data_IF_265627232301
#
_entry.id   IF_265627232301
#
_cell.length_a   1.000
_cell.length_b   1.000
_cell.length_c   1.000
_cell.angle_alpha   90.00
_cell.angle_beta   90.00
_cell.angle_gamma   90.00
#
_symmetry.space_group_name_H-M   'P 1'
#
loop_
_entity.id
_entity.type
_entity.pdbx_description
1 polymer ?
#
# COMPACT_ATOMS: atom_id res chain seq x y z
N UNK A 1 -8.82 -12.19 16.12
CA UNK A 1 -7.48 -12.19 17.02
C UNK A 1 -7.47 -12.40 18.13
N UNK A 2 -7.05 -14.26 18.06
CA UNK A 2 -7.12 -14.41 19.93
C UNK A 2 -6.35 -13.51 20.89
N UNK A 3 -6.37 -13.25 21.84
CA UNK A 3 -5.61 -12.23 22.70
C UNK A 3 -4.04 -12.76 22.68
N UNK A 4 -4.28 -14.41 23.00
CA UNK A 4 -2.86 -15.09 22.72
C UNK A 4 -2.08 -14.59 21.37
N UNK A 5 -2.44 -14.49 20.27
CA UNK A 5 -1.80 -14.25 19.06
C UNK A 5 -1.52 -12.93 18.88
N UNK A 6 -2.62 -11.97 19.82
CA UNK A 6 -2.51 -10.72 19.85
C UNK A 6 -0.91 -10.39 20.45
N UNK A 7 -0.96 -10.66 21.44
CA UNK A 7 0.44 -10.69 22.59
C UNK A 7 1.41 -11.03 21.38
N UNK A 8 1.35 -11.96 21.23
CA UNK A 8 2.37 -12.50 19.99
C UNK A 8 2.92 -11.34 19.37
N UNK A 9 2.12 -11.01 18.30
CA UNK A 9 2.05 -9.71 17.52
C UNK A 9 2.54 -8.52 17.90
N UNK A 10 1.76 -8.39 19.10
CA UNK A 10 2.39 -7.12 19.81
C UNK A 10 3.65 -6.49 20.39
N UNK A 11 4.17 -8.20 20.88
CA UNK A 11 5.40 -8.35 21.26
C UNK A 11 6.43 -8.22 20.17
N UNK A 12 6.30 -8.75 18.69
CA UNK A 12 7.14 -8.70 17.37
C UNK A 12 7.15 -7.18 17.15
N UNK A 13 5.75 -6.39 17.22
CA UNK A 13 5.91 -4.81 16.54
C UNK A 13 6.80 -4.29 17.59
N UNK A 14 6.14 -4.31 19.14
CA UNK A 14 7.21 -3.72 20.06
C UNK A 14 8.81 -3.97 19.56
N UNK A 15 9.32 -5.21 19.95
CA UNK A 15 10.84 -5.25 19.55
C UNK A 15 11.17 -4.82 17.93
N UNK A 16 10.55 -5.18 17.02
CA UNK A 16 11.04 -4.11 15.82
C UNK A 16 10.90 -2.20 15.95
N UNK A 17 9.83 -1.67 17.12
CA UNK A 17 10.12 -0.36 16.58
C UNK A 17 11.29 0.06 18.17
N UNK A 18 12.04 -0.68 19.16
CA UNK A 18 12.22 -0.51 20.19
C UNK A 18 11.57 0.02 21.17
N UNK A 19 10.13 -0.20 21.50
CA UNK A 19 9.13 0.26 22.42
C UNK A 19 8.50 -0.76 23.48
N UNK A 20 8.57 -0.03 24.09
CA UNK A 20 7.65 -0.44 25.21
C UNK A 20 5.93 0.24 25.19
N UNK A 21 4.84 -0.68 25.41
CA UNK A 21 3.58 -0.02 25.91
C UNK A 21 3.13 -0.64 27.29
N UNK A 22 2.75 0.12 27.73
CA UNK A 22 1.96 -0.23 29.12
C UNK A 22 0.39 -1.19 28.87
N UNK A 23 -0.22 -1.99 29.55
CA UNK A 23 -1.44 -2.89 30.08
C UNK A 23 -2.57 -2.18 29.33
N UNK A 24 -2.63 -0.81 29.47
CA UNK A 24 -4.11 -0.19 29.07
C UNK A 24 -3.79 0.43 27.13
N UNK A 25 -2.30 0.75 27.20
CA UNK A 25 -2.52 0.44 25.55
C UNK A 25 -2.37 -0.70 25.09
N UNK A 26 -2.22 -1.60 24.96
CA UNK A 26 -1.74 -3.01 24.67
C UNK A 26 -3.37 -3.39 24.66
N UNK A 27 -4.08 -3.20 25.90
CA UNK A 27 -5.68 -3.57 25.68
C UNK A 27 -6.64 -2.67 24.40
N UNK A 28 -6.10 -1.43 24.10
CA UNK A 28 -6.77 -0.92 23.14
C UNK A 28 -6.33 -1.02 22.14
N UNK A 29 -4.93 -1.58 21.82
CA UNK A 29 -4.44 -2.12 20.55
C UNK A 29 -4.78 -3.35 20.17
N UNK A 30 -5.40 -4.37 20.99
CA UNK A 30 -5.73 -5.34 21.17
C UNK A 30 -7.35 -5.39 20.44
N UNK A 31 -8.53 -4.40 21.30
CA UNK A 31 -9.50 -3.62 20.64
C UNK A 31 -9.70 -3.57 19.49
N UNK A 32 -8.61 -3.04 18.94
CA UNK A 32 -8.76 -2.22 17.51
C UNK A 32 -8.40 -3.60 17.03
N UNK A 33 -7.77 -4.61 16.93
CA UNK A 33 -7.88 -5.54 15.93
C UNK A 33 -8.83 -6.51 16.47
N UNK A 34 -9.48 -6.63 17.16
CA UNK A 34 -10.91 -7.55 17.01
C UNK A 34 -11.37 -7.65 15.66
N UNK A 35 -11.51 -8.81 15.06
CA UNK A 35 -12.17 -9.01 13.79
C UNK A 35 -11.37 -9.72 12.61
N UNK A 36 -10.10 -9.29 13.91
CA UNK A 36 -9.05 -9.68 12.32
C UNK A 36 -8.61 -11.65 13.01
N UNK A 37 -8.59 -12.40 11.30
CA UNK A 37 -8.66 -13.84 11.81
C UNK A 37 -7.02 -13.99 12.24
N UNK A 38 -7.14 -15.45 13.22
CA UNK A 38 -5.38 -15.24 13.48
C UNK A 38 -3.91 -15.48 12.53
N UNK A 39 -4.96 -16.12 11.12
CA UNK A 39 -4.14 -16.40 9.91
C UNK A 39 -3.48 -15.10 9.53
N UNK A 40 -4.59 -13.94 9.40
CA UNK A 40 -3.73 -12.25 9.02
C UNK A 40 -2.93 -12.03 9.90
N UNK A 41 -2.94 -12.59 11.14
CA UNK A 41 -2.07 -11.71 11.74
C UNK A 41 -0.75 -11.36 10.99
N UNK A 42 0.19 -11.69 10.14
CA UNK A 42 1.18 -11.80 9.56
C UNK A 42 1.09 -10.87 8.63
N UNK A 43 -0.15 -10.48 7.81
CA UNK A 43 -0.35 -9.90 6.87
C UNK A 43 -0.86 -7.94 7.86
N UNK A 44 -1.55 -8.47 8.41
CA UNK A 44 -1.85 -7.30 9.70
C UNK A 44 -0.17 -6.43 9.56
N UNK A 45 1.14 -7.75 10.79
CA UNK A 45 2.00 -7.31 10.49
C UNK A 45 2.92 -6.09 9.78
N UNK A 46 2.99 -6.98 8.52
CA UNK A 46 3.52 -6.48 7.26
C UNK A 46 2.93 -4.69 7.15
N UNK A 47 1.60 -5.20 6.97
CA UNK A 47 0.54 -3.81 6.40
C UNK A 47 1.69 -2.89 7.44
N UNK A 48 1.58 -2.79 8.93
CA UNK A 48 2.28 -1.91 9.72
C UNK A 48 3.47 -1.25 9.81
N UNK A 49 4.13 -2.30 9.26
CA UNK A 49 5.61 -2.03 8.79
C UNK A 49 5.71 -1.30 7.57
N UNK A 50 4.67 -1.53 6.71
CA UNK A 50 5.08 -1.00 5.80
C UNK A 50 4.28 0.26 5.03
N UNK A 51 3.86 0.89 6.42
CA UNK A 51 2.47 2.20 6.54
C UNK A 51 3.23 2.83 7.92
N UNK A 52 3.86 2.27 8.57
CA UNK A 52 4.26 3.48 9.80
C UNK A 52 5.49 3.24 10.13
N UNK A 53 6.58 4.37 9.77
CA UNK A 53 7.72 4.80 9.71
C UNK A 53 8.54 4.39 11.38
N UNK A 54 7.00 5.00 12.52
CA UNK A 54 7.40 5.11 14.12
C UNK A 54 6.51 4.26 14.41
N UNK A 55 6.73 3.44 15.58
CA UNK A 55 5.44 2.64 15.95
C UNK A 55 4.21 3.47 15.93
N UNK A 56 3.29 2.88 15.71
CA UNK A 56 1.52 3.54 15.21
C UNK A 56 1.11 3.62 16.22
N UNK A 57 0.50 4.95 16.26
CA UNK A 57 -0.74 5.34 17.37
C UNK A 57 -1.70 4.61 17.25
N UNK A 58 -2.36 4.75 18.11
CA UNK A 58 -3.72 3.83 18.09
C UNK A 58 -4.72 4.11 17.13
N UNK A 59 -4.67 5.33 16.65
CA UNK A 59 -5.84 5.87 15.40
C UNK A 59 -4.93 5.64 13.79
N UNK A 60 -3.87 5.57 13.75
CA UNK A 60 -3.15 4.60 12.99
C UNK A 60 -3.63 3.06 12.39
N UNK A 61 -3.15 2.72 13.63
CA UNK A 61 -3.52 1.63 13.72
C UNK A 61 -4.57 0.77 13.47
N UNK A 62 -5.42 1.72 14.07
CA UNK A 62 -7.38 1.31 13.78
C UNK A 62 -7.45 1.43 12.20
N UNK A 63 -6.90 2.53 11.44
CA UNK A 63 -6.99 2.48 9.96
C UNK A 63 -6.06 1.54 9.23
N UNK A 64 -5.09 0.73 9.54
CA UNK A 64 -4.41 -0.12 9.06
C UNK A 64 -5.09 -1.48 9.17
N UNK A 65 -5.75 -1.52 10.52
CA UNK A 65 -6.59 -3.08 10.49
C UNK A 65 -8.12 -2.48 10.42
N UNK A 66 -8.62 -1.30 10.11
CA UNK A 66 -9.99 -1.30 9.19
C UNK A 66 -9.44 -1.35 7.51
N UNK A 67 -8.43 -0.96 6.85
CA UNK A 67 -8.07 -2.41 5.79
C UNK A 67 -7.86 -3.48 5.73
N UNK A 68 -7.63 -3.82 6.90
CA UNK A 68 -7.82 -5.72 7.09
C UNK A 68 -9.19 -6.23 7.15
N UNK A 69 -9.73 -5.53 7.69
CA UNK A 69 -11.42 -6.15 8.47
C UNK A 69 -12.37 -6.72 7.33
N UNK A 70 -12.23 -6.14 6.22
CA UNK A 70 -13.16 -6.28 4.72
C UNK A 70 -12.50 -7.55 4.10
N UNK A 71 -13.24 -8.70 3.67
CA UNK A 71 -13.61 -8.80 2.39
C UNK A 71 -13.85 -7.97 1.42
N UNK A 72 -12.64 -7.07 1.20
CA UNK A 72 -12.92 -6.35 0.30
C UNK A 72 -12.13 -7.62 -1.08
N UNK A 73 -13.28 -8.04 -1.69
CA UNK A 73 -12.94 -8.09 -2.69
C UNK A 73 -12.47 -7.60 -3.59
N UNK A 74 -11.16 -7.41 -3.68
CA UNK A 74 -10.12 -6.59 -4.21
C UNK A 74 -11.07 -5.65 -5.61
N UNK A 75 -11.43 -4.52 -5.48
CA UNK A 75 -12.33 -3.53 -6.07
C UNK A 75 -11.40 -3.68 -7.63
N UNK A 76 -10.68 -4.74 -8.07
CA UNK A 76 -9.74 -4.94 -9.13
C UNK A 76 -10.53 -4.12 -10.64
N UNK A 77 -9.86 -3.19 -11.32
CA UNK A 77 -10.19 -2.81 -11.98
C UNK A 77 -10.36 -3.67 -13.11
N UNK A 78 -11.61 -3.91 -14.09
CA UNK A 78 -12.10 -4.47 -15.05
C UNK A 78 -11.10 -4.47 -16.39
N UNK A 79 -10.89 -3.56 -16.20
CA UNK A 79 -9.95 -3.06 -17.58
C UNK A 79 -8.44 -1.68 -16.69
N UNK A 80 -7.41 -2.17 -17.70
CA UNK A 80 -6.42 -1.30 -17.08
C UNK A 80 -6.61 -0.14 -16.69
N UNK A 81 -6.36 0.69 -15.58
CA UNK A 81 -6.18 2.14 -15.46
C UNK A 81 -5.04 3.15 -15.74
N UNK A 82 -5.06 3.54 -17.36
CA UNK A 82 -4.12 4.46 -17.62
C UNK A 82 -3.44 5.63 -16.42
N UNK A 83 -4.75 6.08 -15.72
CA UNK A 83 -4.28 6.62 -15.03
C UNK A 83 -3.32 6.98 -13.51
N UNK A 84 -3.83 6.13 -12.98
CA UNK A 84 -2.62 5.30 -12.06
C UNK A 84 -2.28 4.06 -12.02
N UNK A 85 -2.07 3.33 -13.20
CA UNK A 85 -1.57 1.91 -13.95
C UNK A 85 -2.14 1.53 -12.76
N UNK A 86 -3.49 0.53 -12.55
CA UNK A 86 -3.93 -0.10 -11.56
C UNK A 86 -3.21 0.23 -9.89
N UNK A 87 -2.68 1.09 -9.70
CA UNK A 87 -2.54 1.56 -8.26
C UNK A 87 -3.66 1.50 -7.38
N UNK A 88 -4.31 2.46 -7.80
CA UNK A 88 -5.39 3.27 -6.89
C UNK A 88 -4.91 4.52 -6.66
N UNK A 89 -3.74 5.14 -6.72
CA UNK A 89 -3.17 6.45 -6.15
C UNK A 89 -1.98 7.00 -7.24
N UNK A 90 -2.19 8.20 -7.29
CA UNK A 90 -1.28 9.08 -8.66
C UNK A 90 -0.44 9.64 -7.96
N UNK A 91 0.91 9.51 -7.75
CA UNK A 91 2.06 9.87 -7.10
C UNK A 91 2.26 11.18 -7.38
N UNK A 92 2.56 12.75 -6.12
CA UNK A 92 3.57 14.27 -6.66
C UNK A 92 3.95 14.51 -6.12
N UNK A 93 4.63 15.32 -6.77
CA UNK A 93 5.78 15.90 -6.08
C UNK A 93 5.00 17.56 -5.25
N UNK A 94 5.02 17.66 -4.06
CA UNK A 94 5.18 19.20 -3.81
C UNK A 94 6.27 19.56 -3.12
N UNK A 95 6.48 21.22 -2.74
CA UNK A 95 7.19 21.86 -1.78
C UNK A 95 6.44 21.38 -0.52
N UNK A 96 7.86 21.24 0.72
CA UNK A 96 7.01 20.97 1.55
C UNK A 96 6.21 22.27 2.50
N UNK A 97 5.66 21.73 3.53
CA UNK A 97 4.97 23.11 4.17
C UNK A 97 5.73 23.63 4.94
N UNK A 98 5.77 24.97 5.85
CA UNK A 98 7.00 25.15 7.01
C UNK A 98 7.04 24.76 8.10
N UNK A 99 8.67 24.18 8.03
CA UNK A 99 9.81 24.53 7.74
C UNK A 99 10.65 24.16 6.83
N UNK A 100 10.00 23.19 6.19
CA UNK A 100 10.69 22.06 5.33
C UNK A 100 10.00 22.74 3.77
N UNK A 101 9.72 23.65 3.37
CA UNK A 101 9.57 24.31 1.94
C UNK A 101 10.79 24.36 1.29
N UNK A 102 11.95 23.72 1.06
CA UNK A 102 12.79 23.68 0.11
C UNK A 102 13.31 21.89 -0.28
N UNK A 103 12.22 21.42 0.88
CA UNK A 103 12.64 19.76 0.53
C UNK A 103 11.15 18.99 -0.63
N UNK A 104 11.44 18.54 -1.79
CA UNK A 104 10.46 18.59 -2.43
C UNK A 104 9.92 17.13 -1.91
N UNK A 105 8.84 16.64 -1.45
CA UNK A 105 8.39 15.39 -1.10
C UNK A 105 7.36 14.71 -2.08
N UNK A 106 7.19 13.71 -2.03
CA UNK A 106 6.37 12.54 -2.88
C UNK A 106 5.17 12.44 -2.00
N UNK A 107 4.15 13.18 -2.43
CA UNK A 107 2.73 12.97 -1.89
C UNK A 107 2.07 11.43 -3.02
N UNK A 108 1.11 11.62 -2.49
CA UNK A 108 0.01 10.04 -3.08
C UNK A 108 -1.41 11.25 -2.94
N UNK A 109 -1.87 11.25 -4.20
CA UNK A 109 -3.35 11.56 -3.83
C UNK A 109 -4.70 10.15 -4.76
N UNK A 110 -5.19 9.92 -4.14
CA UNK A 110 -6.39 8.43 -4.69
C UNK A 110 -6.44 9.00 -6.10
N UNK A 111 -6.17 8.00 -7.00
CA UNK A 111 -6.77 8.08 -8.14
C UNK A 111 -8.42 8.42 -8.54
N UNK A 112 -8.89 9.40 -8.95
CA UNK A 112 -10.39 9.58 -9.30
C UNK A 112 -11.29 8.97 -10.45
N UNK A 113 -10.30 7.73 -11.09
CA UNK A 113 -10.84 7.36 -12.84
C UNK A 113 -10.90 6.13 -12.31
N UNK A 114 -10.99 5.15 -11.23
CA UNK A 114 -10.58 3.69 -11.16
C UNK A 114 -11.12 3.14 -10.00
N UNK A 115 -11.54 1.79 -9.74
CA UNK A 115 -12.01 1.50 -8.70
C UNK A 115 -11.31 1.03 -7.57
N UNK A 116 -9.90 0.69 -8.14
CA UNK A 116 -9.01 0.44 -6.96
C UNK A 116 -8.39 2.19 -6.47
N UNK A 117 -9.04 3.16 -6.67
CA UNK A 117 -8.95 4.28 -6.36
C UNK A 117 -10.20 4.35 -5.23
N UNK A 118 -11.17 3.84 -5.40
CA UNK A 118 -12.08 3.85 -4.54
C UNK A 118 -11.98 3.05 -3.11
N UNK A 119 -10.74 2.21 -2.68
CA UNK A 119 -9.91 1.80 -1.71
C UNK A 119 -9.37 2.73 -1.03
N UNK A 120 -8.99 3.89 -1.57
CA UNK A 120 -8.70 4.97 -1.17
C UNK A 120 -9.69 6.21 -0.95
N UNK A 121 -10.68 6.03 0.07
CA UNK A 121 -11.34 7.00 -0.61
C UNK A 121 -11.52 8.52 0.93
N UNK A 122 -10.61 8.07 1.76
CA UNK A 122 -10.48 8.53 2.95
C UNK A 122 -9.14 9.50 2.33
N UNK A 123 -8.87 9.39 1.15
CA UNK A 123 -6.94 9.95 1.02
C UNK A 123 -8.13 11.61 0.18
N UNK A 124 -7.03 11.94 -0.25
CA UNK A 124 -7.13 13.79 -1.09
C UNK A 124 -7.65 13.24 -2.67
N UNK A 125 -8.37 13.73 -2.96
CA UNK A 125 -8.51 12.94 -4.86
C UNK A 125 -7.61 14.04 -5.58
N UNK A 126 -7.16 13.19 -6.73
CA UNK A 126 -6.00 13.38 -7.37
C UNK A 126 -6.93 14.86 -8.20
N UNK A 127 -7.88 15.02 -8.92
CA UNK A 127 -8.61 16.07 -9.15
C UNK A 127 -9.53 17.30 -8.27
N UNK A 128 -8.72 17.28 -7.16
CA UNK A 128 -8.86 18.51 -5.98
C UNK A 128 -7.60 19.14 -5.20
N UNK A 129 -6.32 18.40 -6.06
CA UNK A 129 -4.65 18.96 -5.92
C UNK A 129 -4.15 19.36 -7.63
N UNK A 130 -4.67 19.24 -8.05
CA UNK A 130 -4.71 19.28 -9.36
C UNK A 130 -6.16 19.90 -11.00
N UNK A 131 -5.38 20.67 -11.49
CA UNK A 131 -6.56 20.53 -12.59
C UNK A 131 -6.88 19.23 -13.57
N UNK A 132 -8.30 19.23 -14.11
CA UNK A 132 -8.36 17.67 -14.90
C UNK A 132 -7.49 17.59 -16.24
N UNK A 133 -6.73 18.93 -16.71
CA UNK A 133 -5.79 18.44 -18.07
C UNK A 133 -4.63 17.65 -17.45
N UNK A 134 -4.07 17.94 -16.02
CA UNK A 134 -2.86 17.27 -15.61
C UNK A 134 -3.01 15.61 -15.45
N UNK A 135 -4.18 15.09 -14.88
CA UNK A 135 -5.02 14.21 -15.25
C UNK A 135 -4.81 13.28 -16.65
N UNK A 136 -5.06 13.97 -17.49
CA UNK A 136 -5.23 13.38 -18.79
C UNK A 136 -4.12 13.30 -19.46
N UNK A 137 -2.87 14.63 -19.12
CA UNK A 137 -1.43 13.91 -19.81
C UNK A 137 -0.98 13.35 -19.05
N UNK A 138 -0.80 12.45 -17.76
CA UNK A 138 -0.74 11.46 -16.95
C UNK A 138 -0.99 10.47 -17.86
N UNK A 139 -2.28 10.31 -18.13
CA UNK A 139 -2.86 9.00 -19.04
C UNK A 139 -2.07 8.90 -20.08
N UNK A 140 -2.19 9.75 -20.75
CA UNK A 140 -1.97 9.92 -22.44
C UNK A 140 -0.03 9.66 -22.32
N UNK A 141 0.70 10.15 -21.54
CA UNK A 141 2.21 9.46 -21.19
C UNK A 141 1.98 8.21 -20.74
N UNK A 142 1.46 7.38 -19.73
CA UNK A 142 1.20 6.03 -19.50
C UNK A 142 0.50 5.26 -20.91
N UNK A 143 -0.19 5.62 -21.57
CA UNK A 143 -0.86 5.52 -22.96
C UNK A 143 0.49 5.30 -23.79
N UNK A 144 0.94 5.86 -24.40
CA UNK A 144 2.35 5.88 -24.80
C UNK A 144 3.45 5.14 -24.57
N UNK A 145 3.89 5.17 -23.51
CA UNK A 145 5.13 4.10 -22.30
C UNK A 145 4.17 2.94 -22.28
N UNK A 146 3.07 2.40 -22.01
CA UNK A 146 2.42 1.31 -21.70
C UNK A 146 1.35 0.94 -23.00
N UNK A 147 0.74 1.34 -23.35
CA UNK A 147 -0.40 1.23 -23.91
C UNK A 147 -0.20 -0.12 -25.36
N UNK A 148 1.18 -0.07 -25.91
CA UNK A 148 1.88 -1.38 -25.98
C UNK A 148 1.46 -2.86 -25.38
N UNK A 149 1.32 -2.90 -24.16
CA UNK A 149 1.63 -3.70 -23.42
C UNK A 149 0.68 -4.35 -22.90
N UNK A 150 -0.85 -3.97 -23.31
CA UNK A 150 -2.36 -3.83 -23.17
C UNK A 150 -2.71 -5.22 -24.07
N UNK A 151 -1.80 -4.88 -25.27
CA UNK A 151 -2.23 -6.73 -26.19
C UNK A 151 -1.58 -7.73 -26.20
N UNK A 152 -0.41 -7.72 -24.70
CA UNK A 152 0.36 -8.61 -24.71
C UNK A 152 0.07 -9.04 -23.28
N UNK A 153 -1.05 -9.67 -22.55
CA UNK A 153 -1.15 -9.76 -21.50
C UNK A 153 -1.00 -11.34 -21.73
N UNK A 154 -1.00 -12.27 -22.64
CA UNK A 154 -0.07 -13.92 -22.57
C UNK A 154 1.71 -13.83 -23.02
N UNK A 155 1.89 -12.06 -23.63
CA UNK A 155 2.87 -12.45 -23.79
C UNK A 155 4.00 -11.83 -23.04
N UNK A 156 3.38 -10.59 -21.40
CA UNK A 156 3.74 -10.72 -20.48
C UNK A 156 3.45 -11.88 -19.54
N UNK A 157 2.92 -12.40 -19.48
CA UNK A 157 2.76 -13.96 -19.06
C UNK A 157 4.35 -14.95 -19.19
N UNK A 158 4.12 -14.98 -20.73
CA UNK A 158 5.43 -15.37 -20.98
C UNK A 158 6.58 -15.14 -20.81
N UNK A 159 6.69 -14.12 -20.86
CA UNK A 159 8.34 -13.15 -20.01
C UNK A 159 8.22 -13.56 -18.60
N UNK A 160 7.51 -13.26 -17.94
CA UNK A 160 7.41 -13.57 -16.68
C UNK A 160 8.06 -15.09 -15.95
N UNK A 161 7.13 -16.09 -17.33
CA UNK A 161 7.56 -17.40 -16.97
C UNK A 161 9.41 -17.61 -17.04
N UNK A 162 9.47 -16.88 -18.62
CA UNK A 162 10.78 -16.76 -18.32
C UNK A 162 12.15 -16.91 -17.72
N UNK A 163 11.50 -15.34 -17.08
CA UNK A 163 12.38 -14.58 -15.84
C UNK A 163 12.35 -15.52 -14.99
N UNK A 164 11.38 -16.12 -14.22
CA UNK A 164 11.36 -17.48 -13.26
C UNK A 164 11.91 -18.74 -13.24
N UNK A 165 12.09 -19.23 -14.69
CA UNK A 165 13.13 -20.04 -15.14
C UNK A 165 14.51 -19.96 -15.00
N UNK A 166 14.99 -18.28 -15.30
CA UNK A 166 16.14 -17.67 -15.19
C UNK A 166 16.23 -17.74 -13.97
N UNK A 167 15.91 -17.62 -12.79
CA UNK A 167 15.83 -17.11 -11.43
C UNK A 167 16.86 -18.85 -10.63
N UNK A 168 16.06 -19.83 -11.36
CA UNK A 168 16.14 -21.01 -10.88
C UNK A 168 17.69 -21.18 -10.97
N UNK A 169 18.77 -20.47 -11.45
CA UNK A 169 19.76 -21.09 -11.56
C UNK A 169 20.58 -20.00 -11.50
N UNK A 170 21.34 -19.25 -10.17
CA UNK A 170 21.61 -18.40 -10.34
C UNK A 170 21.79 -18.05 -8.56
N UNK A 171 22.00 -18.82 -7.47
CA UNK A 171 22.55 -18.70 -6.62
C UNK A 171 23.78 -19.60 -5.58
N UNK A 172 24.49 -18.69 -6.19
CA UNK A 172 26.28 -18.68 -5.51
C UNK A 172 27.14 -19.69 -4.98
N UNK A 173 28.04 -20.10 -5.64
CA UNK A 173 29.59 -19.88 -4.83
C UNK A 173 30.68 -19.27 -5.39
N UNK A 174 31.60 -18.74 -5.30
CA UNK A 174 32.34 -18.84 -4.03
C UNK A 174 34.07 -18.52 -4.71
N UNK A 175 34.90 -17.46 -4.15
CA UNK A 175 36.27 -17.55 -4.76
C UNK A 175 36.14 -17.09 -6.34
#
# INVERSE_FOLDING_TARGET
>A
MTKKRFQEFLSYLCNQYNRQIDEMASNAYFEAAQGIADEDARKLYNDVLGNCKYFPSLVEFKEIVSMNKKDVVPLKNTQRCFYCMDAGTIAYTKKGVPPFQDYPYTYRARCPMCNNGKLYSSWISFDQVFDQKVLEEIKQKNIERFGSITVSQEKAAQIAARAYQKQIVGGKYGN
#
